data_IF_330234374386
#
_entry.id   IF_330234374386
#
_cell.length_a   1.000
_cell.length_b   1.000
_cell.length_c   1.000
_cell.angle_alpha   90.00
_cell.angle_beta   90.00
_cell.angle_gamma   90.00
#
_symmetry.space_group_name_H-M   'P 1'
#
loop_
_entity.id
_entity.type
_entity.pdbx_description
1 polymer ?
#
# COMPACT_ATOMS: atom_id res chain seq x y z
N UNK A 1 -2.57 15.90 17.21
CA UNK A 1 -1.85 17.46 17.98
C UNK A 1 -1.31 17.54 19.05
N UNK A 2 -0.85 16.31 19.97
CA UNK A 2 -0.11 16.66 21.24
C UNK A 2 1.40 16.46 21.05
N UNK A 3 1.78 16.01 19.87
CA UNK A 3 2.97 16.16 18.91
C UNK A 3 3.23 17.01 18.03
N UNK A 4 3.14 17.74 18.16
CA UNK A 4 3.25 19.51 17.49
C UNK A 4 3.69 20.31 17.95
N UNK A 5 4.18 21.27 17.87
CA UNK A 5 5.12 21.99 18.31
C UNK A 5 4.33 23.11 19.07
N UNK A 6 4.72 23.97 20.17
CA UNK A 6 3.25 24.74 20.77
C UNK A 6 3.77 25.77 19.87
N UNK A 7 2.45 26.48 19.58
CA UNK A 7 1.79 27.65 19.26
C UNK A 7 2.09 27.15 17.39
N UNK A 8 1.77 25.78 17.15
CA UNK A 8 1.63 25.75 15.83
C UNK A 8 0.11 25.40 15.14
N UNK A 9 0.47 25.33 13.82
CA UNK A 9 -0.62 24.97 12.82
C UNK A 9 -0.70 24.12 11.66
N UNK A 10 -1.04 23.14 11.20
CA UNK A 10 -1.88 22.12 10.32
C UNK A 10 -2.14 22.29 9.34
N UNK A 11 -2.12 22.18 8.55
CA UNK A 11 -3.09 22.38 7.13
C UNK A 11 -2.95 20.99 6.27
N UNK A 12 -3.54 20.42 6.05
CA UNK A 12 -3.94 18.81 5.47
C UNK A 12 -5.16 19.22 4.36
N UNK A 13 -4.42 19.07 3.27
CA UNK A 13 -5.70 18.93 2.23
C UNK A 13 -6.24 17.57 1.63
N UNK A 14 -7.27 17.46 1.88
CA UNK A 14 -7.67 16.12 0.95
C UNK A 14 -7.42 15.99 -0.35
N UNK A 15 -7.58 15.07 -1.18
CA UNK A 15 -7.60 14.50 -2.67
C UNK A 15 -8.28 15.66 -3.39
N UNK A 16 -7.89 15.74 -4.88
CA UNK A 16 -8.51 16.24 -5.95
C UNK A 16 -8.90 15.53 -6.45
N UNK A 17 -10.07 15.40 -7.12
CA UNK A 17 -10.72 14.58 -8.18
C UNK A 17 -9.84 14.68 -9.41
N UNK A 18 -9.76 13.61 -9.82
CA UNK A 18 -8.69 13.15 -11.28
C UNK A 18 -9.32 12.95 -12.06
N UNK A 19 -9.16 14.09 -13.39
CA UNK A 19 -10.24 13.72 -14.65
C UNK A 19 -9.05 12.59 -15.53
N UNK A 20 -10.36 11.76 -15.65
CA UNK A 20 -9.86 10.48 -16.84
C UNK A 20 -9.74 10.49 -18.21
N UNK A 21 -10.64 11.56 -18.48
CA UNK A 21 -10.98 11.70 -19.95
C UNK A 21 -12.12 12.81 -20.09
N UNK A 22 -12.00 13.84 -20.68
CA UNK A 22 -12.68 15.14 -21.05
C UNK A 22 -13.08 15.32 -19.99
N UNK A 23 -14.33 15.26 -19.54
CA UNK A 23 -15.28 15.32 -18.73
C UNK A 23 -15.66 14.17 -17.69
N UNK A 24 -15.31 13.39 -17.40
CA UNK A 24 -15.32 12.08 -17.04
C UNK A 24 -13.77 11.91 -15.77
N UNK A 25 -14.35 11.99 -14.57
CA UNK A 25 -13.76 11.50 -13.39
C UNK A 25 -12.99 10.01 -13.67
N UNK A 26 -11.53 9.67 -13.26
CA UNK A 26 -11.50 7.99 -12.28
C UNK A 26 -12.29 8.37 -10.63
N UNK A 27 -12.59 7.11 -10.53
CA UNK A 27 -12.96 6.90 -8.98
C UNK A 27 -12.16 7.61 -8.38
N UNK A 28 -12.75 8.55 -7.55
CA UNK A 28 -12.50 9.17 -6.45
C UNK A 28 -11.25 8.29 -5.36
N UNK A 29 -10.30 8.42 -4.43
CA UNK A 29 -9.88 8.13 -3.52
C UNK A 29 -9.06 8.97 -2.70
N UNK A 30 -9.83 9.32 -1.40
CA UNK A 30 -8.80 10.30 0.36
C UNK A 30 -7.38 10.29 -0.24
N UNK A 31 -6.73 11.13 -0.04
CA UNK A 31 -5.73 11.45 0.90
C UNK A 31 -5.46 10.73 1.98
N UNK A 32 -4.01 9.69 2.03
CA UNK A 32 -4.29 8.71 2.98
C UNK A 32 -3.94 9.78 4.76
N UNK A 33 -3.07 10.62 4.58
CA UNK A 33 -2.75 11.23 5.48
C UNK A 33 -4.40 12.05 6.12
N UNK A 34 -4.86 12.40 4.95
CA UNK A 34 -6.04 13.19 5.24
C UNK A 34 -7.23 12.68 5.80
N UNK A 35 -7.36 11.38 5.22
CA UNK A 35 -8.61 10.69 6.02
C UNK A 35 -7.89 9.74 7.01
N UNK A 36 -6.64 9.37 7.60
CA UNK A 36 -5.94 9.03 8.84
C UNK A 36 -6.92 9.85 9.76
N UNK A 37 -6.75 11.25 9.80
CA UNK A 37 -6.80 11.99 10.85
C UNK A 37 -8.30 12.79 10.73
N UNK A 38 -8.56 12.89 9.35
CA UNK A 38 -10.50 13.01 9.50
C UNK A 38 -11.91 12.36 9.38
N UNK A 39 -11.57 11.20 9.06
CA UNK A 39 -12.37 10.27 8.28
C UNK A 39 -13.30 10.52 7.35
N UNK A 40 -13.41 11.58 6.75
CA UNK A 40 -13.67 12.70 5.73
C UNK A 40 -13.58 12.28 4.72
N UNK A 41 -14.39 11.68 3.53
CA UNK A 41 -14.21 10.92 2.43
C UNK A 41 -14.50 11.81 1.03
N UNK A 42 -14.82 12.85 1.30
CA UNK A 42 -15.14 14.16 0.22
C UNK A 42 -14.03 14.50 -0.46
N UNK A 43 -13.85 15.25 -1.94
CA UNK A 43 -12.51 15.53 -2.44
C UNK A 43 -12.87 17.26 -2.10
N UNK A 44 -11.39 18.15 -2.31
CA UNK A 44 -11.51 19.46 -2.47
C UNK A 44 -11.69 20.05 -0.93
N UNK A 45 -11.46 19.46 0.28
CA UNK A 45 -11.45 19.83 1.54
C UNK A 45 -9.92 20.10 2.14
N UNK A 46 -10.08 20.70 3.53
CA UNK A 46 -9.00 21.20 4.02
C UNK A 46 -8.88 21.06 5.44
N UNK A 47 -8.55 20.49 5.98
CA UNK A 47 -8.34 20.18 7.65
C UNK A 47 -7.25 21.21 8.19
N UNK A 48 -7.95 21.83 9.19
CA UNK A 48 -6.74 22.75 10.34
C UNK A 48 -6.58 21.91 11.48
N UNK A 49 -5.55 22.24 11.72
CA UNK A 49 -5.33 21.77 13.35
C UNK A 49 -4.29 23.17 14.17
N UNK A 50 -5.11 23.54 15.00
CA UNK A 50 -4.35 24.89 15.61
C UNK A 50 -4.37 24.40 17.22
N UNK A 51 -3.47 23.70 17.80
CA UNK A 51 -3.47 22.92 19.63
C UNK A 51 -4.15 24.18 20.44
N UNK A 52 -3.65 25.58 19.99
CA UNK A 52 -3.98 26.74 21.19
C UNK A 52 -4.88 27.77 20.56
N UNK A 53 -5.36 27.17 19.66
CA UNK A 53 -6.65 27.82 19.04
C UNK A 53 -7.86 27.72 19.65
N UNK A 54 -8.80 28.47 19.40
CA UNK A 54 -10.25 28.29 20.21
C UNK A 54 -11.14 27.12 19.48
N UNK A 55 -11.28 27.20 18.15
CA UNK A 55 -11.34 26.03 17.19
C UNK A 55 -10.19 25.01 17.16
N UNK A 56 -9.86 24.09 17.90
CA UNK A 56 -8.61 23.05 17.47
C UNK A 56 -8.49 22.17 16.46
N UNK A 57 -9.55 22.30 16.04
CA UNK A 57 -10.09 21.24 14.76
C UNK A 57 -11.07 22.12 14.08
N UNK A 58 -10.78 22.72 12.81
CA UNK A 58 -11.46 23.16 11.92
C UNK A 58 -11.13 22.55 10.54
N UNK A 59 -12.49 22.24 9.79
CA UNK A 59 -12.61 21.95 8.81
C UNK A 59 -13.17 22.47 7.39
N UNK A 60 -12.99 22.87 6.07
CA UNK A 60 -13.35 23.56 4.93
C UNK A 60 -13.43 22.57 4.06
N UNK A 61 -14.72 22.99 3.63
CA UNK A 61 -15.29 21.55 2.95
C UNK A 61 -16.32 21.98 1.64
N UNK A 62 -16.68 21.50 0.69
CA UNK A 62 -17.37 21.63 -0.13
C UNK A 62 -18.98 21.96 0.47
N UNK A 63 -19.47 23.63 0.26
CA UNK A 63 -20.88 23.13 0.90
C UNK A 63 -22.32 22.54 0.05
N UNK A 64 -23.50 22.50 0.42
CA UNK A 64 -24.61 22.08 0.00
C UNK A 64 -24.73 22.45 -0.98
N UNK A 65 -24.79 21.92 -1.87
CA UNK A 65 -25.29 22.83 -3.33
C UNK A 65 -26.32 21.90 -4.30
N UNK A 66 -27.60 21.63 -3.88
CA UNK A 66 -28.73 21.06 -4.43
C UNK A 66 -28.78 21.12 -5.96
N UNK A 67 -28.12 21.93 -6.93
CA UNK A 67 -28.52 21.72 -8.16
C UNK A 67 -26.90 20.69 -8.50
N UNK A 68 -25.76 20.84 -8.02
CA UNK A 68 -24.60 19.92 -8.17
C UNK A 68 -25.15 18.59 -7.41
N UNK A 69 -25.92 18.47 -6.78
CA UNK A 69 -26.00 16.86 -5.75
C UNK A 69 -27.00 16.47 -6.41
N UNK A 70 -27.74 16.73 -7.49
CA UNK A 70 -28.06 15.92 -8.25
C UNK A 70 -27.87 15.80 -9.31
N UNK A 71 -25.99 15.95 -9.68
CA UNK A 71 -25.43 15.09 -10.46
C UNK A 71 -23.85 14.50 -9.98
N UNK A 72 -23.50 14.64 -8.55
CA UNK A 72 -22.66 13.56 -7.89
C UNK A 72 -22.96 12.99 -6.59
N UNK A 73 -24.10 13.55 -6.33
CA UNK A 73 -24.65 13.00 -4.98
C UNK A 73 -24.50 13.99 -4.01
N UNK A 74 -24.99 13.58 -2.64
CA UNK A 74 -25.08 14.09 -1.42
C UNK A 74 -23.84 14.81 -0.92
N UNK A 75 -24.05 16.00 -0.45
CA UNK A 75 -22.38 16.21 0.34
C UNK A 75 -22.81 16.55 1.23
N UNK A 76 -21.55 16.40 2.71
CA UNK A 76 -21.84 16.73 3.56
C UNK A 76 -22.09 17.81 4.42
N UNK A 77 -21.42 18.77 3.39
CA UNK A 77 -21.93 19.88 3.97
C UNK A 77 -21.01 20.78 5.28
N UNK A 78 -21.15 21.89 5.29
CA UNK A 78 -20.34 22.53 6.77
C UNK A 78 -20.99 21.66 7.86
N UNK A 79 -22.70 21.70 8.16
CA UNK A 79 -23.62 21.27 9.52
C UNK A 79 -22.65 19.70 9.22
N UNK A 80 -22.95 19.18 8.45
CA UNK A 80 -22.86 17.72 8.42
C UNK A 80 -21.16 17.13 9.25
N UNK A 81 -19.93 17.96 8.46
CA UNK A 81 -18.49 18.31 8.56
C UNK A 81 -18.20 18.67 10.30
N UNK A 82 -19.45 19.11 11.16
CA UNK A 82 -19.15 19.25 12.40
C UNK A 82 -19.68 18.08 13.55
N UNK A 83 -21.13 17.68 12.92
CA UNK A 83 -21.67 17.01 13.69
C UNK A 83 -21.35 15.54 13.54
N UNK A 84 -20.61 14.89 11.66
CA UNK A 84 -20.24 13.70 12.06
C UNK A 84 -18.92 13.54 12.24
N UNK A 85 -17.86 14.87 11.83
CA UNK A 85 -16.20 14.23 11.89
C UNK A 85 -15.57 15.01 12.97
N UNK A 86 -16.49 15.53 14.18
CA UNK A 86 -15.72 16.03 15.02
C UNK A 86 -14.82 17.39 14.92
N UNK A 87 -15.39 18.03 13.51
CA UNK A 87 -15.06 19.50 14.11
C UNK A 87 -15.44 20.33 15.02
N UNK A 88 -14.65 21.29 15.89
CA UNK A 88 -14.94 22.44 16.20
C UNK A 88 -15.08 23.29 15.37
N UNK A 89 -15.16 23.96 14.41
CA UNK A 89 -15.62 24.73 13.54
C UNK A 89 -15.32 24.07 12.01
N UNK A 90 -16.54 24.55 11.08
CA UNK A 90 -16.19 24.36 9.76
C UNK A 90 -16.82 25.20 9.08
N UNK A 91 -16.62 25.18 7.43
CA UNK A 91 -16.40 26.39 7.13
C UNK A 91 -16.32 25.91 5.23
N UNK A 92 -17.29 27.15 4.46
CA UNK A 92 -17.19 26.76 3.20
C UNK A 92 -15.50 27.12 2.24
N UNK A 93 -15.24 25.92 1.68
CA UNK A 93 -13.48 25.63 1.41
C UNK A 93 -13.30 26.69 0.52
N UNK A 94 -14.53 27.72 -0.02
CA UNK A 94 -14.03 28.80 -0.74
C UNK A 94 -13.69 29.97 0.32
N UNK A 95 -14.00 30.24 1.64
CA UNK A 95 -13.51 30.90 2.43
C UNK A 95 -11.96 30.47 2.70
N UNK A 96 -11.54 29.54 2.50
CA UNK A 96 -10.47 29.05 2.95
C UNK A 96 -9.03 29.95 2.78
N UNK A 97 -9.18 30.54 2.00
CA UNK A 97 -8.30 31.76 1.65
C UNK A 97 -8.29 33.03 2.13
N UNK A 98 -9.59 33.19 2.82
CA UNK A 98 -9.97 34.94 3.25
C UNK A 98 -8.84 33.96 5.10
N UNK A 99 -9.66 33.11 5.00
CA UNK A 99 -9.47 32.85 6.39
C UNK A 99 -7.82 32.68 6.95
N UNK A 100 -6.83 32.64 6.06
CA UNK A 100 -5.45 32.26 6.34
C UNK A 100 -4.77 32.63 7.11
N UNK A 101 -5.01 34.37 7.31
CA UNK A 101 -4.22 35.40 7.69
C UNK A 101 -4.63 35.02 9.03
N UNK A 102 -5.87 34.60 9.88
CA UNK A 102 -6.17 34.93 11.12
C UNK A 102 -5.65 33.64 11.52
N UNK A 103 -6.02 32.43 10.95
CA UNK A 103 -5.55 31.11 11.13
C UNK A 103 -4.28 31.27 11.53
N UNK A 104 -3.42 31.46 10.34
CA UNK A 104 -1.77 31.18 10.63
C UNK A 104 -1.20 32.70 11.65
N UNK A 105 -1.52 33.94 12.02
CA UNK A 105 -1.17 34.82 12.81
C UNK A 105 -0.82 34.50 14.54
N UNK A 106 0.35 34.49 14.62
CA UNK A 106 0.61 33.96 16.02
C UNK A 106 1.68 32.63 16.06
N UNK A 107 1.16 32.03 14.57
CA UNK A 107 2.05 30.75 14.78
C UNK A 107 3.46 30.62 13.95
N UNK A 108 3.98 29.64 14.89
CA UNK A 108 5.36 30.00 14.88
C UNK A 108 5.75 28.51 13.53
N UNK A 109 5.23 27.69 14.10
CA UNK A 109 5.19 26.55 13.18
C UNK A 109 4.31 26.36 12.12
N UNK A 110 4.69 26.10 10.97
CA UNK A 110 3.26 25.73 9.99
C UNK A 110 3.57 24.09 9.40
N UNK A 111 2.67 22.85 10.24
CA UNK A 111 2.86 21.89 9.72
C UNK A 111 2.01 22.01 7.97
N UNK A 112 2.79 21.16 7.13
CA UNK A 112 2.00 21.61 5.81
C UNK A 112 3.35 20.27 4.91
N UNK A 113 2.52 19.76 4.14
CA UNK A 113 3.63 19.22 2.94
C UNK A 113 3.67 19.80 1.93
N UNK A 114 4.80 20.55 1.15
CA UNK A 114 5.42 21.53 -0.18
C UNK A 114 4.98 19.94 -0.37
N UNK A 115 4.96 20.77 -2.13
CA UNK A 115 4.94 19.69 -3.49
C UNK A 115 4.17 18.55 -3.12
N UNK A 116 3.11 18.31 -2.59
CA UNK A 116 2.22 17.47 -2.19
C UNK A 116 1.11 17.10 -3.56
N UNK A 117 1.29 17.57 -4.61
CA UNK A 117 0.38 17.12 -5.76
C UNK A 117 -0.72 18.50 -6.22
N UNK A 118 -0.56 19.33 -4.91
CA UNK A 118 -1.79 20.72 -4.71
C UNK A 118 -0.81 22.07 -4.52
N UNK A 119 -0.49 21.94 -6.25
CA UNK A 119 0.53 23.69 -6.24
C UNK A 119 0.02 24.70 -6.12
N UNK A 120 -1.79 24.69 -6.65
CA UNK A 120 -2.07 25.85 -6.03
C UNK A 120 -2.23 26.16 -4.91
N UNK A 121 -2.15 24.99 -3.48
CA UNK A 121 -1.87 25.34 -2.32
C UNK A 121 -1.05 25.84 -2.01
N UNK A 122 -0.03 25.55 -2.42
CA UNK A 122 1.29 25.71 -2.22
C UNK A 122 1.58 27.54 -2.90
N UNK A 123 1.27 27.78 -3.75
CA UNK A 123 1.53 29.12 -4.19
C UNK A 123 0.41 29.91 -3.34
N UNK A 124 -0.55 29.69 -2.74
CA UNK A 124 -1.26 30.67 -1.89
C UNK A 124 -0.48 30.68 -0.91
N UNK A 125 -0.22 29.25 -0.35
CA UNK A 125 0.44 29.42 1.11
C UNK A 125 1.91 30.24 1.33
N UNK A 126 2.45 30.30 0.49
CA UNK A 126 3.57 30.92 0.09
C UNK A 126 3.15 32.80 -0.26
N UNK A 127 2.49 32.91 -0.79
CA UNK A 127 2.03 34.20 -1.06
C UNK A 127 1.33 35.10 0.01
N UNK A 128 0.30 34.31 0.86
CA UNK A 128 -0.03 34.93 2.36
C UNK A 128 1.08 34.54 3.09
N UNK A 129 1.86 33.91 3.49
CA UNK A 129 3.25 34.10 4.33
C UNK A 129 3.78 35.19 4.23
N UNK A 130 3.97 35.74 2.35
CA UNK A 130 4.91 36.83 2.26
C UNK A 130 4.08 38.29 2.58
N UNK A 131 3.02 38.04 2.23
CA UNK A 131 1.97 39.04 2.62
C UNK A 131 1.46 39.55 3.87
N UNK A 132 1.61 38.21 5.10
CA UNK A 132 1.19 38.58 6.17
C UNK A 132 3.00 39.51 7.03
N UNK A 133 3.72 38.74 6.22
CA UNK A 133 5.66 39.75 6.53
C UNK A 133 5.20 41.22 6.24
N UNK A 134 4.55 41.49 5.56
CA UNK A 134 3.88 42.95 5.21
C UNK A 134 3.50 43.86 6.03
N UNK A 135 2.20 42.93 6.95
CA UNK A 135 1.88 43.32 7.72
C UNK A 135 2.25 43.19 8.92
N UNK A 136 3.52 42.89 9.38
CA UNK A 136 4.27 43.21 10.57
C UNK A 136 3.87 44.44 11.61
N UNK A 137 3.72 45.35 10.50
CA UNK A 137 3.99 46.58 11.25
C UNK A 137 2.55 46.90 12.42
N UNK A 138 1.62 46.15 11.17
CA UNK A 138 0.27 45.83 12.10
C UNK A 138 0.27 45.01 13.28
N UNK A 139 1.20 44.13 14.05
CA UNK A 139 1.34 43.26 15.01
C UNK A 139 0.71 41.84 14.43
N UNK A 140 0.72 41.79 12.96
CA UNK A 140 0.40 40.38 12.39
C UNK A 140 2.25 39.58 12.27
N UNK A 141 1.98 38.38 12.56
CA UNK A 141 2.81 37.49 12.71
C UNK A 141 3.11 35.93 12.18
N UNK A 142 3.76 36.17 10.63
CA UNK A 142 3.38 34.75 10.21
C UNK A 142 4.63 33.90 10.47
N UNK A 143 4.21 32.52 10.27
CA UNK A 143 4.65 31.48 10.67
C UNK A 143 6.54 31.25 10.43
N UNK A 144 7.59 30.97 11.16
CA UNK A 144 8.68 31.57 11.07
C UNK A 144 9.65 30.26 9.85
N UNK A 145 8.88 28.88 10.13
CA UNK A 145 9.26 27.73 9.57
C UNK A 145 8.09 26.80 8.99
N UNK A 146 8.05 26.08 7.79
CA UNK A 146 7.18 25.19 7.49
C UNK A 146 8.07 23.32 7.65
N UNK A 147 7.39 22.60 8.05
CA UNK A 147 7.55 21.06 8.88
C UNK A 147 6.79 20.59 8.12
N UNK A 148 7.48 19.64 7.84
CA UNK A 148 6.59 18.34 7.28
C UNK A 148 5.65 17.42 8.31
N UNK A 149 4.42 17.58 8.22
CA UNK A 149 3.46 16.82 8.99
C UNK A 149 3.90 15.16 8.98
N UNK A 150 4.16 14.88 7.83
CA UNK A 150 4.51 13.19 8.08
C UNK A 150 5.80 12.88 8.96
N UNK A 151 6.53 13.44 9.64
CA UNK A 151 7.26 13.32 10.63
C UNK A 151 6.22 12.63 12.13
N UNK A 152 5.07 13.20 11.87
CA UNK A 152 3.96 12.97 13.13
C UNK A 152 3.18 11.88 12.19
N UNK A 153 2.85 11.89 11.28
CA UNK A 153 1.41 11.29 10.75
C UNK A 153 2.05 9.64 10.12
N UNK A 154 3.23 9.60 9.85
CA UNK A 154 3.52 8.34 9.43
C UNK A 154 4.08 7.48 10.64
N UNK A 155 4.70 7.85 11.64
CA UNK A 155 5.18 7.33 12.74
C UNK A 155 3.71 6.84 13.76
N UNK A 156 2.52 7.82 13.17
CA UNK A 156 1.07 7.01 14.03
C UNK A 156 0.40 6.16 13.40
N UNK A 157 0.38 5.86 11.40
CA UNK A 157 0.36 5.13 10.75
C UNK A 157 1.11 3.93 10.66
N UNK A 158 2.25 3.79 11.07
CA UNK A 158 3.14 2.87 11.11
C UNK A 158 2.69 1.74 11.81
N UNK A 159 2.68 2.21 13.11
CA UNK A 159 2.23 1.20 13.93
C UNK A 159 0.67 1.34 14.21
N UNK A 160 0.10 0.55 14.43
CA UNK A 160 -1.66 0.20 13.90
C UNK A 160 -2.17 0.17 15.20
N UNK A 161 -3.45 0.65 15.39
CA UNK A 161 -4.26 0.37 16.46
C UNK A 161 -5.19 -1.15 16.39
N UNK A 162 -5.61 -1.44 17.37
CA UNK A 162 -6.44 -2.89 17.33
C UNK A 162 -7.23 -2.53 16.46
N UNK A 163 -7.89 -1.64 16.57
CA UNK A 163 -9.48 -1.27 15.31
C UNK A 163 -9.08 -1.76 14.01
N UNK A 164 -7.62 -0.54 14.01
CA UNK A 164 -6.93 -0.85 12.28
C UNK A 164 -6.27 -2.13 12.18
N UNK A 165 -6.01 -2.84 12.89
CA UNK A 165 -5.49 -4.24 12.64
C UNK A 165 -7.07 -5.35 12.30
N UNK A 166 -8.26 -4.92 12.88
CA UNK A 166 -9.39 -5.64 12.75
C UNK A 166 -9.58 -4.77 10.49
N UNK A 167 -9.95 -3.84 10.95
CA UNK A 167 -9.91 -3.65 9.67
C UNK A 167 -8.72 -4.19 8.41
N UNK A 168 -7.62 -4.40 8.65
CA UNK A 168 -6.77 -4.57 7.52
C UNK A 168 -6.97 -6.57 7.52
N UNK A 169 -7.34 -7.18 8.79
CA UNK A 169 -7.95 -8.34 8.60
C UNK A 169 -8.92 -8.70 7.95
N UNK A 170 -9.80 -7.95 8.07
CA UNK A 170 -10.84 -7.95 6.91
C UNK A 170 -10.43 -7.59 5.50
N UNK A 171 -10.02 -6.82 5.30
CA UNK A 171 -9.36 -6.69 3.87
C UNK A 171 -8.61 -7.71 3.37
N UNK A 172 -7.63 -8.19 4.15
CA UNK A 172 -6.69 -9.51 3.84
C UNK A 172 -8.16 -11.12 3.49
N UNK A 173 -8.81 -11.01 4.33
CA UNK A 173 -9.74 -12.01 4.59
C UNK A 173 -10.36 -11.74 2.93
N UNK A 174 -11.30 -10.42 2.30
CA UNK A 174 -11.54 -10.48 1.37
C UNK A 174 -10.53 -10.67 -0.22
N UNK A 175 -9.15 -10.25 0.17
CA UNK A 175 -8.18 -11.34 -0.79
C UNK A 175 -8.03 -12.49 -0.76
N UNK A 176 -7.85 -12.54 0.71
CA UNK A 176 -7.69 -14.36 0.17
C UNK A 176 -8.97 -15.15 -0.12
N UNK A 177 -10.15 -14.60 0.18
CA UNK A 177 -11.19 -15.52 -0.72
C UNK A 177 -11.29 -15.42 -2.25
N UNK A 178 -11.04 -13.66 -2.24
CA UNK A 178 -10.50 -13.91 -4.34
C UNK A 178 -9.62 -14.42 -4.85
N UNK A 179 -8.52 -15.08 -4.28
CA UNK A 179 -7.60 -16.19 -4.35
C UNK A 179 -7.99 -17.25 -4.25
N UNK A 180 -8.97 -17.69 -3.56
CA UNK A 180 -8.96 -18.76 -3.42
C UNK A 180 -10.71 -19.20 -4.54
N UNK A 181 -11.53 -18.16 -5.18
CA UNK A 181 -12.12 -18.08 -5.86
C UNK A 181 -11.04 -18.40 -7.28
N UNK A 182 -10.14 -17.86 -7.62
CA UNK A 182 -9.23 -18.05 -9.01
C UNK A 182 -8.63 -19.16 -9.33
N UNK A 183 -8.36 -19.89 -7.84
CA UNK A 183 -7.36 -21.10 -8.35
C UNK A 183 -8.46 -22.04 -8.71
N UNK A 184 -10.04 -21.79 -8.03
CA UNK A 184 -11.25 -22.88 -8.50
C UNK A 184 -11.36 -22.64 -9.88
N UNK A 185 -11.26 -20.96 -10.17
CA UNK A 185 -12.14 -21.41 -11.82
C UNK A 185 -11.25 -20.95 -12.83
N UNK A 186 -9.79 -20.79 -12.87
CA UNK A 186 -8.79 -21.07 -13.23
C UNK A 186 -9.04 -22.00 -14.45
N UNK A 187 -8.95 -21.80 -16.08
CA UNK A 187 -9.22 -22.76 -16.38
C UNK A 187 -8.10 -23.20 -17.57
N UNK A 188 -7.64 -23.68 -18.85
CA UNK A 188 -6.68 -23.16 -19.83
C UNK A 188 -7.70 -22.98 -20.76
N UNK A 189 -7.78 -21.85 -21.71
CA UNK A 189 -7.77 -21.06 -22.51
C UNK A 189 -8.83 -19.84 -22.42
N UNK A 190 -8.97 -19.27 -20.98
CA UNK A 190 -9.23 -18.78 -20.10
C UNK A 190 -8.16 -17.25 -20.66
N UNK A 191 -8.48 -16.28 -20.19
CA UNK A 191 -7.79 -14.45 -20.55
C UNK A 191 -7.46 -14.16 -19.00
N UNK A 192 -6.02 -13.94 -18.61
CA UNK A 192 -6.06 -13.25 -17.89
C UNK A 192 -7.08 -11.99 -17.19
N UNK A 193 -7.39 -11.10 -17.93
CA UNK A 193 -8.33 -10.48 -17.33
C UNK A 193 -9.65 -10.99 -17.16
N UNK A 194 -10.03 -12.47 -17.25
CA UNK A 194 -11.13 -12.79 -17.20
C UNK A 194 -11.19 -13.08 -15.42
N UNK A 195 -9.87 -13.67 -14.66
CA UNK A 195 -9.25 -14.16 -13.38
C UNK A 195 -9.58 -12.24 -12.89
N UNK A 196 -8.73 -11.57 -13.44
CA UNK A 196 -8.78 -10.26 -12.54
C UNK A 196 -10.15 -9.61 -12.46
N UNK A 197 -11.46 -9.70 -13.33
CA UNK A 197 -12.59 -9.35 -13.32
C UNK A 197 -13.43 -10.00 -12.19
N UNK A 198 -12.96 -11.47 -11.93
CA UNK A 198 -13.44 -12.60 -11.01
C UNK A 198 -12.95 -12.08 -9.67
N UNK A 199 -11.51 -11.61 -9.42
CA UNK A 199 -11.16 -11.05 -8.79
C UNK A 199 -11.36 -10.11 -8.30
N UNK A 200 -11.56 -8.96 -8.69
CA UNK A 200 -12.30 -7.55 -8.32
C UNK A 200 -13.81 -7.74 -8.47
N UNK A 201 -14.53 -8.51 -8.91
CA UNK A 201 -15.72 -8.95 -8.39
C UNK A 201 -15.97 -9.72 -7.18
N UNK A 202 -15.25 -10.36 -6.33
CA UNK A 202 -15.38 -10.62 -5.02
C UNK A 202 -14.85 -9.62 -4.23
N UNK A 203 -13.78 -8.91 -4.51
CA UNK A 203 -13.62 -7.59 -3.96
C UNK A 203 -14.70 -6.96 -3.60
N UNK A 204 -15.38 -6.31 -4.56
CA UNK A 204 -16.72 -6.02 -4.38
C UNK A 204 -17.95 -6.22 -3.62
N UNK A 205 -18.11 -7.43 -4.45
CA UNK A 205 -19.21 -8.10 -3.43
C UNK A 205 -19.06 -8.20 -1.62
N UNK A 206 -17.84 -8.42 -1.60
CA UNK A 206 -17.16 -8.65 0.35
C UNK A 206 -17.70 -6.97 0.93
N UNK A 207 -17.36 -6.08 -0.07
CA UNK A 207 -17.69 -4.65 0.14
C UNK A 207 -16.23 -3.86 0.16
N UNK A 208 -15.22 -4.37 -0.36
CA UNK A 208 -13.92 -3.90 -0.52
C UNK A 208 -14.42 -2.38 -1.61
N UNK A 209 -13.98 -1.56 -0.99
CA UNK A 209 -13.78 0.36 -1.67
C UNK A 209 -13.20 0.01 -3.88
N UNK A 210 -12.49 -0.95 -3.36
CA UNK A 210 -11.62 -1.14 -5.04
C UNK A 210 -10.34 -2.20 -4.54
N UNK A 211 -9.72 -2.79 -5.90
CA UNK A 211 -8.81 -3.11 -5.80
C UNK A 211 -7.57 -2.13 -4.97
N UNK A 212 -6.57 -2.47 -3.79
CA UNK A 212 -5.23 -1.89 -3.21
C UNK A 212 -4.12 -1.03 -4.14
N UNK A 213 -4.10 -1.83 -5.57
CA UNK A 213 -3.02 -1.85 -6.39
C UNK A 213 -3.75 -2.58 -7.76
N UNK A 214 -3.42 -2.08 -8.87
CA UNK A 214 -3.78 -2.79 -10.21
C UNK A 214 -3.13 -4.02 -10.17
N UNK A 215 -4.63 -5.33 -10.06
CA UNK A 215 -3.98 -6.60 -10.10
C UNK A 215 -3.34 -7.00 -11.06
N UNK A 216 -2.46 -7.53 -10.60
CA UNK A 216 -1.24 -8.82 -11.64
C UNK A 216 -1.78 -10.08 -12.15
N UNK A 217 -1.98 -10.62 -13.20
CA UNK A 217 -2.72 -11.99 -13.66
C UNK A 217 -1.50 -12.04 -14.50
N UNK A 218 -0.14 -13.44 -14.21
CA UNK A 218 0.81 -12.94 -15.39
C UNK A 218 0.70 -14.79 -15.32
N UNK A 219 0.37 -14.88 -16.46
CA UNK A 219 1.13 -16.68 -16.73
C UNK A 219 1.68 -17.43 -17.50
N UNK A 220 2.25 -18.15 -17.70
CA UNK A 220 3.04 -18.60 -18.29
C UNK A 220 4.42 -17.51 -18.00
N UNK A 221 5.05 -17.13 -19.32
CA UNK A 221 6.52 -16.02 -19.03
C UNK A 221 6.17 -14.51 -18.42
N UNK A 222 4.62 -14.24 -18.97
CA UNK A 222 4.36 -13.24 -17.91
C UNK A 222 4.35 -13.19 -16.29
N UNK A 223 4.62 -14.64 -16.05
CA UNK A 223 4.93 -14.46 -14.38
C UNK A 223 6.18 -13.94 -13.57
N UNK A 224 7.26 -13.85 -15.09
CA UNK A 224 8.28 -13.36 -15.00
C UNK A 224 8.22 -11.90 -15.02
N UNK A 225 8.00 -11.26 -14.94
CA UNK A 225 7.33 -9.78 -15.27
C UNK A 225 6.66 -9.24 -13.64
N UNK A 226 7.44 -8.75 -12.95
CA UNK A 226 7.17 -8.51 -11.61
C UNK A 226 5.72 -7.30 -11.21
N UNK A 227 6.00 -6.45 -12.51
CA UNK A 227 4.30 -5.85 -11.94
C UNK A 227 3.57 -5.46 -13.83
N UNK A 228 3.29 -7.30 -13.73
CA UNK A 228 2.40 -7.15 -15.04
C UNK A 228 0.89 -6.86 -15.07
N UNK A 229 0.60 -5.73 -15.45
CA UNK A 229 -0.70 -5.16 -15.50
C UNK A 229 -1.55 -5.43 -17.11
N UNK A 230 -1.15 -5.88 -17.78
CA UNK A 230 -2.13 -5.82 -19.35
C UNK A 230 -2.79 -6.95 -19.11
N UNK A 231 -2.48 -8.29 -18.76
CA UNK A 231 -3.64 -9.07 -17.98
C UNK A 231 -4.64 -9.74 -19.72
N UNK A 232 -3.53 -9.54 -20.61
CA UNK A 232 -4.57 -9.86 -21.65
C UNK A 232 -4.16 -11.67 -22.50
N UNK A 233 -3.27 -11.48 -21.98
CA UNK A 233 -2.53 -13.39 -22.50
C UNK A 233 -3.71 -14.79 -22.67
N UNK A 234 -3.20 -15.35 -23.06
CA UNK A 234 -4.35 -16.67 -23.12
C UNK A 234 -3.36 -17.80 -21.87
N UNK A 235 -4.46 -18.18 -21.29
CA UNK A 235 -3.71 -18.99 -19.83
C UNK A 235 -3.70 -20.65 -20.65
N UNK A 236 -2.89 -21.49 -20.39
CA UNK A 236 -2.47 -22.38 -21.63
C UNK A 236 -2.15 -23.75 -20.35
N UNK A 237 -1.93 -24.77 -20.66
CA UNK A 237 -1.64 -25.71 -20.34
C UNK A 237 -0.66 -26.11 -19.96
N UNK A 238 -0.54 -26.30 -18.33
CA UNK A 238 1.22 -26.45 -18.43
C UNK A 238 1.71 -25.09 -17.65
N UNK A 239 1.04 -23.87 -17.85
CA UNK A 239 1.56 -22.95 -17.11
C UNK A 239 1.58 -22.53 -16.22
N UNK A 240 2.01 -21.51 -15.22
CA UNK A 240 2.10 -20.85 -13.99
C UNK A 240 1.58 -19.80 -13.87
N UNK A 241 0.60 -19.41 -13.18
CA UNK A 241 -0.23 -18.89 -12.74
C UNK A 241 0.24 -17.50 -11.71
N UNK A 242 0.98 -16.32 -11.87
CA UNK A 242 0.87 -15.40 -10.62
C UNK A 242 -0.15 -15.01 -10.63
N UNK A 243 -0.69 -14.61 -9.30
CA UNK A 243 -1.72 -13.41 -9.14
C UNK A 243 -1.23 -12.45 -8.31
N UNK A 244 -1.37 -11.75 -8.23
CA UNK A 244 -0.92 -10.59 -7.10
C UNK A 244 -1.62 -9.68 -7.12
N UNK A 245 -2.74 -9.95 -6.03
CA UNK A 245 -4.39 -9.01 -6.16
C UNK A 245 -4.61 -8.55 -4.66
N UNK A 246 -4.47 -7.40 -3.82
CA UNK A 246 -4.97 -7.09 -2.51
C UNK A 246 -6.01 -6.03 -2.83
N UNK A 247 -6.90 -6.32 -1.87
CA UNK A 247 -8.40 -5.91 -1.68
C UNK A 247 -7.70 -3.93 -0.91
N UNK A 248 -8.68 -2.96 -1.33
CA UNK A 248 -9.04 -1.70 -0.32
C UNK A 248 -10.09 -1.65 0.60
N UNK A 249 -10.56 -2.13 1.76
CA UNK A 249 -12.01 -1.90 2.50
C UNK A 249 -11.32 -0.88 3.92
N UNK A 250 -12.06 -0.36 3.88
CA UNK A 250 -12.39 0.86 4.84
C UNK A 250 -11.34 1.79 4.84
N UNK A 251 -10.21 2.13 3.29
CA UNK A 251 -9.28 2.96 3.32
C UNK A 251 -7.99 1.98 3.82
N UNK A 252 -8.28 0.50 4.40
CA UNK A 252 -6.65 -0.26 4.32
C UNK A 252 -6.85 -1.52 2.94
N UNK A 253 -5.46 -1.57 3.04
CA UNK A 253 -5.25 -2.24 1.56
C UNK A 253 -4.70 -3.24 2.17
N UNK A 254 -4.92 -5.12 1.57
CA UNK A 254 -3.87 -6.28 1.48
C UNK A 254 -3.30 -6.34 0.70
N UNK A 255 -2.15 -7.31 0.96
CA UNK A 255 -1.43 -7.47 -0.18
C UNK A 255 -1.20 -9.16 -0.41
N UNK A 256 -1.37 -9.91 -1.55
CA UNK A 256 -1.17 -11.25 -1.51
C UNK A 256 -0.92 -11.62 -3.22
N UNK A 257 0.31 -12.19 -2.56
CA UNK A 257 0.53 -12.83 -4.00
C UNK A 257 0.40 -14.39 -3.87
N UNK A 258 0.21 -14.89 -5.03
CA UNK A 258 -0.10 -16.92 -5.22
C UNK A 258 0.12 -17.17 -6.44
N UNK A 259 1.12 -18.15 -6.67
CA UNK A 259 0.82 -18.68 -7.82
C UNK A 259 1.08 -20.13 -8.08
N UNK A 260 0.56 -20.61 -9.01
CA UNK A 260 -0.70 -21.76 -8.79
C UNK A 260 -0.72 -22.41 -10.26
N UNK A 261 -0.78 -23.31 -10.54
CA UNK A 261 -0.45 -24.14 -12.28
C UNK A 261 -1.95 -23.87 -12.60
N UNK A 262 -1.93 -23.49 -13.82
CA UNK A 262 -3.28 -23.34 -14.66
C UNK A 262 -4.34 -24.83 -15.08
N UNK A 263 -3.50 -26.11 -15.16
CA UNK A 263 -3.87 -27.28 -15.09
C UNK A 263 -4.20 -27.98 -13.84
N UNK A 264 -4.25 -26.92 -12.79
CA UNK A 264 -4.69 -27.53 -11.04
C UNK A 264 -3.07 -28.89 -10.92
N UNK A 265 -2.70 -28.75 -11.77
CA UNK A 265 -0.84 -29.74 -10.92
C UNK A 265 0.20 -29.42 -10.81
N UNK A 266 1.31 -29.22 -10.24
CA UNK A 266 2.44 -28.45 -10.39
C UNK A 266 3.29 -29.77 -11.48
N UNK A 267 4.37 -28.68 -12.25
CA UNK A 267 5.45 -29.78 -12.66
C UNK A 267 6.64 -30.26 -11.64
N UNK A 268 6.94 -31.23 -12.01
CA UNK A 268 8.39 -31.31 -11.10
C UNK A 268 9.31 -30.02 -10.83
N UNK A 269 9.57 -29.81 -12.05
CA UNK A 269 10.35 -28.18 -11.82
C UNK A 269 9.90 -27.19 -11.83
N UNK A 270 8.53 -27.14 -11.71
CA UNK A 270 7.55 -25.46 -10.81
C UNK A 270 7.81 -26.15 -9.64
N UNK A 271 7.53 -27.27 -9.18
CA UNK A 271 8.17 -27.59 -7.94
C UNK A 271 9.24 -27.28 -7.05
N UNK A 272 10.33 -27.33 -8.00
CA UNK A 272 11.54 -27.28 -7.61
C UNK A 272 11.71 -25.85 -7.19
N UNK A 273 10.98 -24.99 -7.80
CA UNK A 273 11.16 -23.24 -7.77
C UNK A 273 9.83 -22.97 -7.18
N UNK A 274 8.42 -23.55 -6.62
CA UNK A 274 7.96 -23.41 -5.99
C UNK A 274 8.12 -23.78 -4.23
N UNK A 275 8.63 -24.65 -4.09
CA UNK A 275 9.39 -24.92 -2.69
C UNK A 275 10.48 -24.09 -2.42
N UNK A 276 11.18 -23.58 -3.22
CA UNK A 276 12.23 -22.91 -2.61
C UNK A 276 11.71 -21.61 -2.09
N UNK A 277 11.09 -21.25 -2.80
CA UNK A 277 10.27 -19.88 -2.69
C UNK A 277 9.81 -19.71 -1.79
N UNK A 278 8.76 -21.09 -1.27
CA UNK A 278 7.46 -20.99 0.03
C UNK A 278 8.52 -21.06 1.17
N UNK A 279 9.68 -22.06 1.30
CA UNK A 279 10.61 -22.20 1.97
C UNK A 279 11.11 -21.02 2.81
N UNK A 280 11.35 -20.10 1.53
CA UNK A 280 11.93 -18.81 2.11
C UNK A 280 11.13 -17.99 2.83
N UNK A 281 9.86 -17.67 2.27
CA UNK A 281 8.73 -17.08 2.25
C UNK A 281 8.39 -17.37 3.97
N UNK A 282 8.61 -19.04 4.22
CA UNK A 282 8.16 -19.47 5.52
C UNK A 282 9.27 -18.91 6.44
N UNK A 283 10.29 -19.29 6.36
CA UNK A 283 11.59 -19.00 7.39
C UNK A 283 11.59 -17.22 7.45
N UNK A 284 11.69 -16.43 6.50
CA UNK A 284 11.28 -15.35 7.08
C UNK A 284 10.52 -14.43 7.61
N UNK A 285 9.46 -15.25 7.80
CA UNK A 285 8.08 -14.90 8.38
C UNK A 285 8.24 -15.51 9.82
N UNK A 286 8.89 -16.47 10.03
CA UNK A 286 9.16 -17.22 11.57
C UNK A 286 10.39 -16.17 12.12
N UNK A 287 11.18 -15.40 11.20
CA UNK A 287 11.85 -14.34 11.96
C UNK A 287 11.43 -12.78 12.47
N UNK A 288 10.15 -13.13 12.39
CA UNK A 288 9.66 -11.35 12.71
C UNK A 288 8.97 -11.33 14.28
N UNK A 289 9.64 -10.39 14.62
CA UNK A 289 9.42 -10.66 15.77
C UNK A 289 9.97 -8.83 16.09
N UNK A 290 9.66 -8.46 17.68
CA UNK A 290 10.30 -6.90 17.72
C UNK A 290 11.55 -6.78 18.02
N UNK A 291 12.25 -6.04 17.70
CA UNK A 291 13.20 -6.14 16.79
C UNK A 291 14.72 -6.48 16.28
N UNK A 292 13.64 -7.24 15.19
CA UNK A 292 14.63 -7.43 14.09
C UNK A 292 14.29 -6.79 12.67
N UNK A 293 14.94 -6.33 12.23
CA UNK A 293 14.96 -5.73 10.97
C UNK A 293 14.40 -5.87 9.37
N UNK A 294 14.14 -5.06 8.85
CA UNK A 294 13.89 -5.76 7.43
C UNK A 294 15.12 -6.20 6.77
N UNK A 295 16.25 -4.94 6.65
CA UNK A 295 17.47 -5.42 5.93
C UNK A 295 17.79 -7.30 6.61
N UNK A 296 18.10 -7.24 8.03
CA UNK A 296 18.45 -9.21 8.25
C UNK A 296 17.19 -10.04 7.95
N UNK A 297 15.86 -9.80 8.01
CA UNK A 297 15.13 -10.52 7.07
C UNK A 297 15.44 -10.65 5.75
N UNK A 298 15.70 -9.34 4.86
CA UNK A 298 16.06 -8.95 3.42
C UNK A 298 17.64 -10.46 2.76
N UNK A 299 18.49 -9.95 3.97
CA UNK A 299 19.88 -10.90 3.92
C UNK A 299 19.14 -12.25 4.29
N UNK A 300 18.67 -12.57 5.19
CA UNK A 300 17.82 -14.49 4.78
C UNK A 300 17.05 -14.91 4.01
N UNK A 301 16.89 -13.71 3.21
CA UNK A 301 16.11 -14.23 2.20
C UNK A 301 17.20 -14.34 1.04
N UNK A 302 17.88 -13.62 0.85
CA UNK A 302 18.94 -13.70 -0.29
C UNK A 302 19.99 -15.03 0.11
N UNK A 303 20.44 -15.21 1.37
CA UNK A 303 20.98 -16.52 1.90
C UNK A 303 19.97 -17.93 1.04
N UNK A 304 19.27 -17.67 1.37
CA UNK A 304 18.10 -19.15 1.36
C UNK A 304 17.68 -19.20 0.00
N UNK A 305 17.65 -18.46 -0.74
CA UNK A 305 17.62 -18.15 -2.40
C UNK A 305 18.36 -18.47 -3.33
N UNK A 306 19.65 -17.85 -2.58
CA UNK A 306 21.18 -17.59 -3.68
C UNK A 306 21.24 -19.44 -3.25
N UNK A 307 21.60 -20.02 -1.82
CA UNK A 307 21.89 -21.59 -1.90
C UNK A 307 21.45 -22.57 -2.89
N UNK A 308 19.45 -22.20 -2.19
CA UNK A 308 18.51 -22.84 -3.32
C UNK A 308 18.74 -22.67 -4.95
N UNK A 309 19.18 -21.69 -5.54
CA UNK A 309 19.37 -21.82 -6.77
C UNK A 309 20.78 -22.32 -7.22
N UNK A 310 21.75 -22.15 -6.16
CA UNK A 310 22.82 -23.00 -6.72
C UNK A 310 22.79 -24.46 -6.37
N UNK A 311 21.53 -24.91 -6.14
CA UNK A 311 21.78 -26.41 -6.04
C UNK A 311 21.02 -27.20 -6.70
N UNK A 312 20.01 -26.05 -7.23
CA UNK A 312 19.12 -26.28 -8.45
C UNK A 312 19.79 -25.75 -9.95
N UNK A 313 20.97 -25.48 -9.81
CA UNK A 313 21.65 -25.24 -11.27
C UNK A 313 21.94 -23.86 -11.79
N UNK A 314 20.68 -23.16 -11.43
CA UNK A 314 20.36 -21.59 -11.69
C UNK A 314 21.78 -20.87 -11.63
N UNK A 315 22.55 -20.80 -10.66
CA UNK A 315 23.66 -20.16 -10.69
C UNK A 315 25.18 -21.63 -9.71
N UNK A 316 26.19 -20.87 -10.59
CA UNK A 316 27.38 -21.57 -9.70
C UNK A 316 28.35 -20.87 -9.75
N UNK A 317 28.85 -21.29 -8.67
CA UNK A 317 29.85 -20.64 -7.42
C UNK A 317 29.63 -20.73 -6.05
N UNK A 318 30.35 -20.02 -4.99
CA UNK A 318 30.16 -20.25 -3.54
C UNK A 318 29.06 -19.06 -3.02
N UNK A 319 28.59 -19.26 -2.43
CA UNK A 319 26.96 -19.10 -2.08
C UNK A 319 27.68 -17.73 -1.96
N UNK A 320 28.45 -17.33 -0.63
CA UNK A 320 28.99 -15.72 -0.04
C UNK A 320 29.57 -15.27 -1.30
N UNK A 321 30.35 -15.85 -2.62
CA UNK A 321 30.62 -14.97 -3.54
C UNK A 321 29.79 -14.78 -4.51
N UNK A 322 28.78 -15.36 -4.61
CA UNK A 322 27.65 -14.90 -5.47
C UNK A 322 26.69 -13.75 -4.90
N UNK A 323 27.09 -13.92 -3.57
CA UNK A 323 25.88 -12.67 -3.12
C UNK A 323 26.47 -11.39 -2.78
N UNK A 324 27.95 -11.53 -2.51
CA UNK A 324 28.76 -10.48 -2.51
C UNK A 324 29.13 -9.88 -4.01
N UNK A 325 28.92 -10.69 -5.00
CA UNK A 325 28.88 -10.03 -6.62
C UNK A 325 27.79 -9.57 -7.13
N UNK A 326 26.42 -9.69 -6.12
CA UNK A 326 25.39 -9.55 -6.50
C UNK A 326 24.74 -10.75 -8.05
N UNK A 327 25.13 -11.71 -7.71
CA UNK A 327 24.67 -12.35 -8.68
C UNK A 327 23.10 -13.47 -8.36
N UNK A 328 23.03 -13.45 -7.23
CA UNK A 328 21.43 -13.91 -7.66
C UNK A 328 20.54 -12.50 -7.73
N UNK A 329 20.27 -11.55 -7.87
CA UNK A 329 19.54 -10.48 -8.60
C UNK A 329 19.38 -11.01 -10.03
N UNK A 330 20.05 -11.67 -10.68
CA UNK A 330 19.30 -12.59 -11.90
C UNK A 330 17.97 -13.14 -11.84
N UNK A 331 18.18 -13.36 -10.80
CA UNK A 331 16.37 -13.92 -10.65
C UNK A 331 15.84 -13.62 -9.21
N UNK A 332 16.36 -12.93 -8.91
CA UNK A 332 15.55 -12.50 -7.45
C UNK A 332 15.68 -10.70 -6.92
N UNK A 333 15.22 -9.69 -7.59
CA UNK A 333 16.34 -8.64 -7.79
C UNK A 333 15.11 -7.38 -6.81
N UNK A 334 14.25 -7.47 -6.22
CA UNK A 334 13.44 -6.75 -5.44
C UNK A 334 13.88 -7.28 -3.78
N UNK A 335 13.26 -6.41 -2.58
CA UNK A 335 13.04 -6.20 -1.39
C UNK A 335 12.32 -7.73 -0.98
N UNK A 336 12.56 -8.55 0.00
CA UNK A 336 11.76 -9.09 1.02
C UNK A 336 9.98 -8.56 0.72
N UNK A 337 10.25 -7.45 1.20
CA UNK A 337 8.75 -7.07 1.75
C UNK A 337 8.60 -5.52 1.55
N UNK A 338 7.87 -4.86 2.27
CA UNK A 338 7.64 -3.48 2.64
C UNK A 338 6.45 -3.40 3.87
N UNK A 339 6.29 -2.03 4.23
CA UNK A 339 4.96 -1.59 5.10
C UNK A 339 3.75 -1.84 4.59
N UNK A 340 3.08 -2.17 5.51
CA UNK A 340 1.36 -1.90 4.64
C UNK A 340 0.57 -1.32 5.14
N UNK A 341 -0.48 -1.16 4.57
CA UNK A 341 -1.23 -0.02 5.89
C UNK A 341 -2.95 0.61 4.51
N UNK A 342 -2.64 1.64 5.42
CA UNK A 342 -3.42 2.26 4.08
C UNK A 342 -3.05 3.13 2.70
N UNK A 343 -1.89 2.88 2.66
CA UNK A 343 -1.06 2.78 0.96
C UNK A 343 -0.69 0.86 1.29
N UNK A 344 -0.53 0.47 -0.10
CA UNK A 344 -0.25 -0.61 -0.45
C UNK A 344 1.57 -0.79 0.05
N UNK A 345 2.24 0.10 -0.74
CA UNK A 345 3.62 0.81 0.32
C UNK A 345 3.35 1.89 1.32
N UNK A 346 2.98 1.31 2.32
CA UNK A 346 2.56 2.46 2.99
C UNK A 346 3.75 3.04 3.93
N UNK A 347 3.68 4.11 4.98
CA UNK A 347 4.40 5.12 4.94
C UNK A 347 4.80 4.48 6.77
N UNK A 348 6.45 5.28 6.90
CA UNK A 348 7.06 4.62 7.65
C UNK A 348 9.06 4.72 7.28
N UNK A 349 9.79 5.10 8.28
CA UNK A 349 11.40 5.27 7.97
C UNK A 349 12.14 3.63 8.30
N UNK A 350 12.74 3.40 7.01
CA UNK A 350 13.34 1.67 7.31
C UNK A 350 14.52 2.00 7.99
N UNK A 351 14.97 3.28 8.20
CA UNK A 351 16.39 3.67 8.74
C UNK A 351 16.06 4.78 9.86
N UNK A 352 16.94 4.71 10.87
CA UNK A 352 16.67 5.89 11.50
C UNK A 352 18.12 6.41 12.33
N UNK A 353 18.77 7.05 12.57
CA UNK A 353 20.23 7.65 12.47
C UNK A 353 21.06 7.18 11.81
N UNK A 354 20.86 6.82 10.30
CA UNK A 354 21.69 5.87 9.43
C UNK A 354 21.38 4.63 9.72
N UNK A 355 21.59 4.01 10.28
CA UNK A 355 20.96 2.29 11.05
C UNK A 355 19.49 1.49 10.36
N UNK A 356 19.56 0.23 9.90
CA UNK A 356 18.64 -0.21 9.99
C UNK A 356 17.15 -0.18 10.97
N UNK A 357 16.05 0.70 10.97
CA UNK A 357 15.10 0.55 12.18
C UNK A 357 14.83 -1.12 12.46
N UNK A 358 14.57 -1.46 13.57
CA UNK A 358 13.96 -2.45 14.24
C UNK A 358 12.41 -2.26 14.42
N UNK A 359 11.67 -3.44 13.92
CA UNK A 359 10.59 -3.68 13.92
C UNK A 359 9.88 -3.51 15.22
N UNK A 360 8.66 -3.00 15.68
CA UNK A 360 7.74 -3.46 16.44
C UNK A 360 6.35 -3.40 16.56
N UNK A 361 6.05 -4.05 17.48
CA UNK A 361 4.69 -4.67 17.64
C UNK A 361 3.47 -3.79 17.56
N UNK A 362 2.67 -3.60 16.57
CA UNK A 362 1.49 -3.36 15.65
C UNK A 362 2.05 -2.87 14.69
N UNK A 363 3.44 -3.21 13.67
CA UNK A 363 3.51 -2.79 12.45
C UNK A 363 3.24 -4.19 11.43
N UNK A 364 2.73 -4.07 10.57
CA UNK A 364 2.15 -4.70 9.57
C UNK A 364 3.20 -4.54 8.10
N UNK A 365 3.28 -5.56 7.37
CA UNK A 365 4.41 -5.51 6.30
C UNK A 365 4.56 -6.92 5.59
N UNK A 366 5.15 -6.82 4.75
CA UNK A 366 4.76 -7.97 3.58
C UNK A 366 5.69 -8.87 3.68
N UNK A 367 5.89 -10.01 3.06
CA UNK A 367 7.10 -11.00 3.10
C UNK A 367 6.51 -11.91 1.88
N UNK A 368 7.14 -11.13 0.88
CA UNK A 368 7.30 -12.16 -0.75
C UNK A 368 8.25 -11.91 -1.45
N UNK A 369 9.08 -13.31 -1.10
CA UNK A 369 10.24 -13.38 -1.88
C UNK A 369 9.90 -14.57 -2.89
N UNK A 370 10.53 -14.07 -4.08
CA UNK A 370 10.14 -14.80 -5.66
C UNK A 370 11.27 -15.09 -6.38
N UNK A 371 11.37 -16.05 -7.77
CA UNK A 371 12.31 -16.10 -8.19
C UNK A 371 11.81 -15.81 -9.64
N UNK A 372 12.16 -15.63 -10.60
CA UNK A 372 11.55 -15.12 -12.33
C UNK A 372 13.00 -15.47 -13.01
N UNK A 373 12.79 -16.68 -14.15
CA UNK A 373 13.54 -17.13 -14.14
C UNK A 373 13.07 -16.35 -16.15
N UNK A 374 13.64 -15.82 -16.70
CA UNK A 374 13.03 -15.23 -17.93
C UNK A 374 13.13 -16.81 -19.22
N UNK A 375 12.27 -16.82 -20.35
CA UNK A 375 12.46 -17.82 -21.05
C UNK A 375 13.53 -17.81 -22.11
N UNK A 376 14.89 -16.59 -22.28
CA UNK A 376 15.43 -16.69 -22.80
C UNK A 376 17.04 -16.83 -21.78
N UNK A 377 16.33 -17.28 -20.84
CA UNK A 377 18.06 -17.07 -19.39
C UNK A 377 19.09 -18.39 -20.10
N UNK A 378 20.18 -17.90 -20.39
CA UNK A 378 21.03 -18.45 -20.71
C UNK A 378 22.01 -19.30 -19.86
N UNK A 379 22.25 -20.34 -19.89
CA UNK A 379 23.22 -20.83 -18.84
C UNK A 379 22.83 -21.73 -17.89
N UNK A 380 21.59 -21.62 -17.52
CA UNK A 380 20.66 -22.63 -16.58
C UNK A 380 20.06 -23.94 -17.45
N UNK A 381 19.83 -24.69 -16.59
CA UNK A 381 18.66 -26.27 -17.47
C UNK A 381 17.30 -25.38 -17.61
N UNK A 382 17.41 -26.02 -18.95
CA UNK A 382 16.16 -25.69 -19.67
C UNK A 382 14.53 -25.88 -19.41
N UNK A 383 14.30 -26.37 -18.48
CA UNK A 383 13.43 -27.24 -17.65
C UNK A 383 12.70 -25.91 -16.62
N UNK A 384 13.74 -25.16 -16.09
CA UNK A 384 13.12 -23.57 -15.84
C UNK A 384 12.71 -22.40 -16.07
N UNK A 385 13.26 -22.52 -17.49
CA UNK A 385 12.45 -21.31 -18.29
C UNK A 385 11.89 -20.78 -18.27
N UNK A 386 11.28 -19.83 -18.01
CA UNK A 386 10.21 -18.70 -18.32
C UNK A 386 9.34 -19.34 -16.96
N UNK A 387 9.98 -19.41 -16.18
CA UNK A 387 8.87 -19.78 -14.28
C UNK A 387 9.43 -18.77 -13.52
N UNK A 388 8.22 -18.26 -13.59
CA UNK A 388 7.99 -17.09 -12.26
C UNK A 388 7.24 -17.57 -11.27
N UNK A 389 7.80 -17.48 -9.36
CA UNK A 389 7.01 -17.62 -8.23
C UNK A 389 7.36 -16.64 -7.62
N UNK A 390 6.41 -16.15 -6.95
CA UNK A 390 6.21 -15.05 -6.26
C UNK A 390 4.96 -15.32 -4.89
N UNK A 391 5.52 -15.75 -3.67
CA UNK A 391 4.53 -15.65 -2.38
C UNK A 391 4.97 -14.92 -1.28
N UNK A 392 3.33 -14.36 -1.30
CA UNK A 392 3.42 -13.06 -0.48
C UNK A 392 2.32 -13.30 0.65
N UNK A 393 2.50 -12.71 1.97
CA UNK A 393 1.25 -12.78 2.72
C UNK A 393 1.58 -11.39 3.76
N UNK A 394 0.63 -10.90 4.17
CA UNK A 394 0.86 -9.78 5.06
C UNK A 394 0.61 -10.44 6.74
N UNK A 395 1.81 -9.75 7.04
CA UNK A 395 2.44 -9.92 8.56
C UNK A 395 1.96 -9.13 9.40
N UNK A 396 1.39 -9.20 10.99
CA UNK A 396 1.35 -8.11 11.89
C UNK A 396 2.31 -8.70 12.36
N UNK A 397 2.97 -8.02 13.01
CA UNK A 397 4.20 -7.74 14.61
C UNK A 397 3.76 -7.99 15.81
N UNK A 398 3.92 -9.09 16.46
CA UNK A 398 3.38 -8.79 17.64
C UNK A 398 3.86 -9.26 18.67
N UNK A 399 3.47 -8.78 19.82
CA UNK A 399 4.58 -8.52 21.13
C UNK A 399 5.61 -10.22 21.78
N UNK A 400 4.62 -11.10 20.73
CA UNK A 400 5.46 -12.03 21.23
C UNK A 400 5.96 -12.86 19.98
N UNK A 401 5.95 -12.23 19.27
CA UNK A 401 6.25 -12.46 17.65
C UNK A 401 5.31 -11.84 15.93
N UNK A 402 4.87 -13.14 15.62
CA UNK A 402 4.05 -12.72 14.38
C UNK A 402 2.49 -13.24 14.56
N UNK A 403 1.31 -12.30 13.88
CA UNK A 403 0.62 -13.55 12.75
C UNK A 403 0.14 -12.89 11.74
N UNK A 404 0.55 -13.94 10.62
CA UNK A 404 0.02 -13.70 9.50
C UNK A 404 -1.56 -13.62 8.92
N UNK A 405 -2.08 -12.26 8.52
CA UNK A 405 -3.40 -12.22 8.36
C UNK A 405 -3.95 -12.67 7.32
N UNK A 406 -3.16 -13.18 6.23
CA UNK A 406 -3.97 -13.88 4.85
C UNK A 406 -3.62 -15.41 4.71
N UNK A 407 -3.58 -15.71 5.91
CA UNK A 407 -3.28 -17.57 6.09
C UNK A 407 -4.54 -18.25 5.58
N UNK A 408 -5.49 -17.49 5.21
CA UNK A 408 -6.73 -17.83 4.56
C UNK A 408 -6.75 -18.24 3.04
N UNK A 409 -5.69 -17.69 2.87
CA UNK A 409 -5.00 -18.01 1.27
C UNK A 409 -4.16 -19.54 1.07
N UNK A 410 -4.61 -20.37 0.81
CA UNK A 410 -3.51 -21.20 0.85
C UNK A 410 -2.21 -21.39 -0.27
N UNK A 411 -0.94 -21.82 0.52
CA UNK A 411 0.10 -21.80 -0.38
C UNK A 411 0.92 -23.10 -0.11
N UNK A 412 0.46 -23.83 0.05
CA UNK A 412 0.86 -25.02 0.68
C UNK A 412 0.66 -25.94 -0.83
N UNK A 413 1.04 -26.94 -1.61
CA UNK A 413 1.56 -27.52 -2.82
C UNK A 413 0.09 -28.17 -2.87
N UNK A 414 0.12 -28.94 -1.72
CA UNK A 414 -0.65 -29.83 -1.41
C UNK A 414 -2.26 -29.65 -1.28
N UNK A 415 -2.31 -28.11 -0.73
CA UNK A 415 -3.67 -27.66 -0.58
C UNK A 415 -3.99 -26.90 -2.00
N UNK A 416 -2.88 -26.25 -2.42
CA UNK A 416 -3.49 -25.95 -3.89
C UNK A 416 -3.85 -26.71 -4.64
N UNK A 417 -3.32 -27.54 -4.99
CA UNK A 417 -3.35 -29.07 -6.09
C UNK A 417 -5.22 -29.56 -5.42
N UNK A 418 -5.15 -29.64 -4.00
CA UNK A 418 -6.60 -30.12 -3.33
C UNK A 418 -7.47 -29.10 -3.82
N UNK A 419 -7.43 -27.95 -3.41
CA UNK A 419 -8.25 -26.78 -3.91
C UNK A 419 -8.43 -26.87 -4.97
N UNK A 420 -8.02 -27.02 -6.09
CA UNK A 420 -8.03 -26.89 -7.59
C UNK A 420 -8.75 -28.26 -7.94
N UNK A 421 -8.03 -29.22 -7.13
CA UNK A 421 -9.19 -30.84 -7.49
C UNK A 421 -10.56 -30.48 -7.87
N UNK A 422 -11.53 -30.13 -7.12
CA UNK A 422 -12.91 -29.71 -6.84
C UNK A 422 -13.27 -28.79 -7.80
N UNK A 423 -12.80 -28.12 -9.08
CA UNK A 423 -13.58 -27.99 -9.85
C UNK A 423 -13.81 -28.32 -11.76
#
# INVERSE_FOLDING_TARGET
MRRMEPNSVAILPAARETTRSHDTEYRFRQDSDFYYLTGFGEPDAVAVLAPSGEARYTLFVRPRDPEKEVWTGRRAGVERAKETFGADAAFPVEEFGEKLTELLDGARWLYYRVGNGNPDLDQLLVRQIARMRMMGRRGVRPPHAIIDPGAIIHEMRLVKTDEEIVLMQRSASIAAEAHREAMRSVRPGMKEYQLEALIEYVFRRNGASAPAYNTIVGGGVNATILHYINNDAELRDGDLLLVDAGAEYEGFASDITRTFPVSGRFTDAQRDIYQLVLDCQEQCTRMIAPGVTMEEMHQRSVEILTEGMVRLGLLRGEVKKLIEDGEYKKFYMHRLGHYLGMDVHDVGLYHTDGQPRPVDAGIVMTVEPGLYIAADAEGIPDKYRGIGVRIEDDVLVTPEGFRVLTHEAPKEIEEIEQLMEGR
#
